data_IF_900379555423
#
_entry.id   IF_900379555423
#
_cell.length_a   1.000
_cell.length_b   1.000
_cell.length_c   1.000
_cell.angle_alpha   90.00
_cell.angle_beta   90.00
_cell.angle_gamma   90.00
#
_symmetry.space_group_name_H-M   'P 1'
#
loop_
_entity.id
_entity.type
_entity.pdbx_description
1 polymer ?
#
# COMPACT_ATOMS: atom_id res chain seq x y z
N UNK A 1 8.22 2.91 -4.12
CA UNK A 1 7.10 2.87 -5.20
C UNK A 1 7.53 1.66 -6.03
N UNK A 2 8.24 1.07 -6.46
CA UNK A 2 8.80 0.23 -7.87
C UNK A 2 8.26 -1.36 -7.41
N UNK A 3 8.43 -1.16 -6.26
CA UNK A 3 7.83 -2.61 -5.27
C UNK A 3 6.15 -2.82 -5.10
N UNK A 4 5.35 -2.01 -4.61
CA UNK A 4 4.57 -1.34 -4.52
C UNK A 4 3.57 -1.68 -5.68
N UNK A 5 3.90 -0.71 -6.55
CA UNK A 5 3.31 -0.42 -7.75
C UNK A 5 3.57 -1.71 -8.63
N UNK A 6 4.71 -2.85 -8.49
CA UNK A 6 4.88 -4.11 -9.40
C UNK A 6 3.76 -5.06 -8.75
N UNK A 7 3.21 -4.65 -7.27
CA UNK A 7 2.52 -6.07 -6.78
C UNK A 7 1.33 -5.65 -7.55
N UNK A 8 0.61 -4.42 -7.28
CA UNK A 8 -0.45 -3.74 -8.15
C UNK A 8 -0.52 -4.37 -9.57
N UNK A 9 1.09 -3.76 -10.26
CA UNK A 9 0.72 -4.17 -11.98
C UNK A 9 0.28 -5.45 -12.44
N UNK A 10 0.90 -6.61 -11.55
CA UNK A 10 1.24 -7.94 -11.83
C UNK A 10 0.30 -8.62 -11.34
N UNK A 11 -0.79 -8.07 -10.33
CA UNK A 11 -2.24 -8.63 -10.19
C UNK A 11 -3.09 -8.29 -11.04
N UNK A 12 -3.08 -7.18 -11.66
CA UNK A 12 -3.74 -6.29 -12.72
C UNK A 12 -3.26 -7.18 -14.15
N UNK A 13 -2.41 -7.51 -14.51
CA UNK A 13 -2.11 -8.40 -15.76
C UNK A 13 -2.51 -9.35 -15.61
N UNK A 14 -2.40 -10.31 -14.31
CA UNK A 14 -3.05 -11.64 -14.28
C UNK A 14 -4.57 -11.53 -14.57
N UNK A 15 -5.60 -10.26 -14.01
CA UNK A 15 -6.91 -10.58 -13.95
C UNK A 15 -7.18 -10.65 -15.25
N UNK A 16 -6.67 -9.80 -16.38
CA UNK A 16 -6.91 -8.93 -17.74
C UNK A 16 -6.68 -10.35 -18.71
N UNK A 17 -5.40 -11.03 -18.29
CA UNK A 17 -5.19 -12.31 -19.31
C UNK A 17 -4.82 -13.46 -18.71
N UNK A 18 -5.09 -13.90 -17.58
CA UNK A 18 -4.84 -14.96 -16.67
C UNK A 18 -3.84 -15.89 -17.16
N UNK A 19 -2.52 -15.47 -17.56
CA UNK A 19 -1.56 -15.93 -17.30
C UNK A 19 -0.98 -16.24 -16.38
N UNK A 20 -0.70 -17.52 -15.36
CA UNK A 20 0.32 -17.63 -14.23
C UNK A 20 1.14 -17.39 -13.96
N UNK A 21 2.39 -16.70 -14.82
CA UNK A 21 3.23 -16.10 -14.78
C UNK A 21 3.16 -14.83 -14.26
N UNK A 22 2.12 -14.23 -14.25
CA UNK A 22 1.95 -12.79 -13.59
C UNK A 22 1.42 -13.39 -11.92
N UNK A 23 0.13 -14.12 -12.22
CA UNK A 23 0.23 -14.61 -10.56
C UNK A 23 1.28 -14.73 -10.07
N UNK A 24 2.15 -15.64 -10.34
CA UNK A 24 3.16 -15.95 -9.62
C UNK A 24 4.31 -15.03 -9.10
N UNK A 25 4.49 -13.87 -10.42
CA UNK A 25 5.12 -13.43 -9.51
C UNK A 25 4.62 -12.07 -8.69
N UNK A 26 3.47 -11.63 -8.83
CA UNK A 26 2.49 -11.16 -7.85
C UNK A 26 2.55 -11.43 -6.48
N UNK A 27 2.81 -12.95 -6.34
CA UNK A 27 2.50 -13.69 -5.06
C UNK A 27 3.82 -13.53 -4.70
N UNK A 28 5.26 -13.39 -5.19
CA UNK A 28 6.95 -13.59 -4.92
C UNK A 28 6.93 -12.10 -4.30
N UNK A 29 6.23 -10.80 -5.27
CA UNK A 29 6.58 -9.63 -4.59
C UNK A 29 5.82 -9.49 -3.42
N UNK A 30 4.42 -10.20 -2.77
CA UNK A 30 3.68 -9.81 -1.72
C UNK A 30 4.15 -10.79 -1.23
N UNK A 31 5.08 -11.60 -1.10
CA UNK A 31 5.58 -12.19 -0.04
C UNK A 31 6.93 -11.56 0.29
N UNK A 32 7.31 -10.84 -0.67
CA UNK A 32 8.92 -10.21 -0.60
C UNK A 32 8.64 -8.63 0.92
N UNK A 33 7.36 -8.42 0.39
CA UNK A 33 6.57 -6.68 1.25
C UNK A 33 6.21 -7.71 2.24
N UNK A 34 5.49 -8.31 2.94
CA UNK A 34 4.75 -9.25 3.68
C UNK A 34 6.05 -9.59 4.68
N UNK A 35 7.13 -10.83 4.06
CA UNK A 35 8.11 -10.90 5.39
C UNK A 35 9.03 -10.41 5.26
N UNK A 36 9.20 -8.63 5.06
CA UNK A 36 10.17 -8.07 5.03
C UNK A 36 9.99 -7.60 7.12
N UNK A 37 11.30 -7.51 7.38
CA UNK A 37 11.64 -7.21 8.84
C UNK A 37 11.63 -5.63 8.99
N UNK A 38 11.80 -5.14 8.28
CA UNK A 38 11.90 -3.95 8.09
C UNK A 38 10.77 -2.89 7.86
N UNK A 39 9.79 -3.51 7.46
CA UNK A 39 8.26 -2.80 7.61
C UNK A 39 7.94 -2.90 8.73
N UNK A 40 7.32 -1.69 9.87
CA UNK A 40 7.09 -2.00 10.98
C UNK A 40 5.38 -2.97 11.17
N UNK A 41 5.54 -2.53 12.45
CA UNK A 41 4.07 -3.89 12.76
C UNK A 41 2.99 -3.42 12.22
N UNK A 42 2.56 -1.80 12.20
CA UNK A 42 1.51 -1.52 11.60
C UNK A 42 1.44 -1.34 10.08
N UNK A 43 2.37 -1.89 9.79
CA UNK A 43 2.04 -2.84 8.00
C UNK A 43 2.29 -1.32 6.95
N UNK A 44 2.29 0.09 7.60
CA UNK A 44 2.71 1.00 6.55
C UNK A 44 4.30 1.06 6.47
N UNK A 45 5.14 1.44 4.94
CA UNK A 45 6.45 0.98 4.69
C UNK A 45 6.95 2.39 5.26
N UNK A 46 8.49 2.32 5.59
CA UNK A 46 9.05 3.07 5.07
C UNK A 46 9.37 3.76 3.19
N UNK A 47 9.40 5.07 3.44
CA UNK A 47 9.32 5.32 1.55
C UNK A 47 10.24 4.38 0.46
N UNK A 48 11.52 3.95 1.42
CA UNK A 48 12.84 3.03 0.90
C UNK A 48 12.94 2.19 2.18
N UNK A 49 12.57 0.69 1.81
CA UNK A 49 13.36 -0.62 2.42
C UNK A 49 14.83 -0.51 2.88
N UNK A 50 15.39 0.30 2.27
CA UNK A 50 16.99 0.02 2.58
C UNK A 50 16.92 1.90 2.81
N UNK A 51 16.39 2.55 3.10
CA UNK A 51 16.78 3.64 4.01
C UNK A 51 17.77 3.74 5.18
N UNK A 52 19.16 4.53 5.03
CA UNK A 52 19.86 4.51 6.24
C UNK A 52 19.61 4.62 7.52
N UNK A 53 18.76 5.14 7.94
CA UNK A 53 17.88 5.65 9.40
C UNK A 53 16.76 5.66 9.69
N UNK A 54 16.40 3.83 9.47
CA UNK A 54 15.64 2.85 9.77
C UNK A 54 15.35 2.68 11.63
N UNK A 55 15.05 3.02 12.18
CA UNK A 55 13.61 3.23 12.19
C UNK A 55 13.04 4.59 12.02
N UNK A 56 13.98 5.53 12.04
CA UNK A 56 13.44 6.99 12.01
C UNK A 56 13.01 7.56 10.65
N UNK A 57 13.29 6.62 9.75
CA UNK A 57 12.81 6.92 8.34
C UNK A 57 11.25 7.63 8.03
N UNK A 58 11.26 8.37 7.34
CA UNK A 58 9.41 8.51 7.22
C UNK A 58 8.79 7.50 6.50
N UNK A 59 7.68 7.58 6.82
CA UNK A 59 6.31 6.39 6.92
C UNK A 59 6.06 6.91 4.99
N UNK A 60 5.62 5.92 4.19
CA UNK A 60 4.70 6.26 2.66
C UNK A 60 3.00 5.60 3.03
N UNK A 61 2.73 6.22 3.59
CA UNK A 61 0.88 6.08 2.73
C UNK A 61 0.78 5.36 2.00
N UNK A 62 0.91 6.30 0.76
CA UNK A 62 0.73 5.36 -0.57
C UNK A 62 1.42 4.46 -1.00
N UNK A 63 2.55 3.80 -0.33
CA UNK A 63 2.74 2.60 -0.85
C UNK A 63 1.87 1.36 0.16
N UNK A 64 1.52 2.15 1.08
CA UNK A 64 1.04 1.00 1.95
C UNK A 64 -0.74 1.01 1.12
N UNK A 65 -1.67 1.89 1.06
CA UNK A 65 -2.54 2.29 0.37
C UNK A 65 -2.65 1.29 -1.31
N UNK A 66 -1.63 1.31 -2.25
CA UNK A 66 -1.49 0.46 -3.45
C UNK A 66 -1.18 -1.14 -2.94
N UNK A 67 -0.45 -0.94 -2.05
CA UNK A 67 -0.60 -2.64 -1.31
C UNK A 67 -1.32 -2.97 -0.55
N UNK A 68 -2.58 -2.07 -0.13
CA UNK A 68 -4.03 -2.81 0.26
C UNK A 68 -4.33 -3.42 -0.98
N UNK A 69 -4.96 -2.49 -1.19
CA UNK A 69 -5.64 -2.69 -2.89
C UNK A 69 -5.45 -3.59 -3.27
N UNK A 70 -3.78 -4.05 -3.86
CA UNK A 70 -3.33 -5.37 -4.43
C UNK A 70 -3.39 -6.12 -3.75
N UNK A 71 -3.23 -6.51 -2.20
CA UNK A 71 -3.21 -7.45 -1.93
C UNK A 71 -4.81 -8.39 -1.77
N UNK A 72 -5.88 -7.41 -1.66
CA UNK A 72 -7.22 -8.04 -1.48
C UNK A 72 -7.56 -8.78 -3.00
N UNK A 73 -7.10 -7.40 -3.96
CA UNK A 73 -7.55 -8.41 -5.46
C UNK A 73 -6.46 -9.41 -5.55
N UNK A 74 -5.37 -10.02 -5.10
CA UNK A 74 -4.83 -11.00 -5.28
C UNK A 74 -5.10 -12.06 -4.60
N UNK A 75 -5.73 -11.94 -3.17
CA UNK A 75 -6.32 -13.18 -2.58
C UNK A 75 -7.30 -13.45 -3.27
N UNK A 76 -7.99 -12.91 -4.35
CA UNK A 76 -9.27 -13.65 -4.95
C UNK A 76 -8.44 -14.57 -5.91
N UNK A 77 -7.17 -14.58 -6.31
CA UNK A 77 -6.65 -15.46 -7.36
C UNK A 77 -5.84 -16.22 -6.81
N UNK A 78 -5.15 -15.67 -5.20
CA UNK A 78 -4.04 -16.98 -5.02
C UNK A 78 -4.65 -18.28 -4.13
N UNK A 79 -4.13 -19.05 -4.18
CA UNK A 79 -4.12 -19.95 -2.91
C UNK A 79 -3.76 -19.39 -1.51
N UNK A 80 -2.54 -18.53 -1.99
CA UNK A 80 -2.50 -18.00 -0.02
C UNK A 80 -3.21 -16.94 0.22
N UNK A 81 -3.51 -16.52 1.84
CA UNK A 81 -4.70 -15.53 1.96
C UNK A 81 -3.47 -14.56 2.69
N UNK A 82 -3.96 -13.26 2.43
CA UNK A 82 -3.05 -12.00 2.60
C UNK A 82 -3.74 -11.29 3.22
N UNK A 83 -5.21 -11.39 3.76
CA UNK A 83 -6.08 -11.20 4.62
C UNK A 83 -5.80 -10.03 5.78
N UNK A 84 -4.77 -11.22 6.95
CA UNK A 84 -4.43 -10.56 8.24
C UNK A 84 -3.32 -9.34 7.47
N UNK A 85 -2.74 -9.19 6.79
CA UNK A 85 -1.73 -8.13 6.04
C UNK A 85 -2.73 -7.07 5.55
N UNK A 86 -3.39 -7.13 4.84
CA UNK A 86 -3.88 -5.57 4.05
C UNK A 86 -5.06 -5.58 5.15
N UNK A 87 -6.05 -6.57 6.05
CA UNK A 87 -6.85 -5.86 7.42
C UNK A 87 -5.69 -4.69 8.07
N UNK A 88 -4.87 -5.47 8.77
CA UNK A 88 -3.55 -4.33 9.24
C UNK A 88 -3.37 -3.09 8.74
N UNK A 89 -3.19 -3.14 7.42
CA UNK A 89 -2.55 -1.58 6.70
C UNK A 89 -3.74 -0.57 6.54
N UNK A 90 -5.01 -1.46 6.71
CA UNK A 90 -6.27 -1.09 5.96
C UNK A 90 -6.74 -0.21 7.66
N UNK A 91 -6.69 -0.81 8.44
CA UNK A 91 -6.17 -0.31 10.21
C UNK A 91 -6.11 0.89 10.58
N UNK A 92 -4.63 0.60 9.89
CA UNK A 92 -3.67 2.11 10.17
C UNK A 92 -3.77 2.89 9.52
N UNK A 93 -4.26 2.97 7.99
CA UNK A 93 -4.91 3.75 7.43
C UNK A 93 -6.27 4.46 7.45
N UNK A 94 -6.70 4.03 8.53
CA UNK A 94 -8.06 4.17 8.81
C UNK A 94 -7.51 4.91 10.64
N UNK A 95 -6.75 4.62 10.72
CA UNK A 95 -6.20 5.70 12.36
C UNK A 95 -6.21 7.13 12.08
N UNK A 96 -6.81 7.63 13.32
CA UNK A 96 -5.51 8.88 13.20
C UNK A 96 -4.85 9.47 12.86
N UNK A 97 -3.73 8.95 12.73
CA UNK A 97 -2.57 8.95 12.48
C UNK A 97 -2.20 9.61 11.08
N UNK A 98 -2.80 8.38 10.01
CA UNK A 98 -3.01 8.86 8.83
C UNK A 98 -4.04 8.99 7.74
N UNK A 99 -5.36 9.05 8.89
CA UNK A 99 -6.44 9.53 8.17
C UNK A 99 -6.78 10.80 8.78
N UNK A 100 -7.42 12.15 7.87
CA UNK A 100 -7.75 13.31 7.93
C UNK A 100 -8.76 12.99 8.75
N UNK A 101 -8.73 14.20 9.53
CA UNK A 101 -10.48 13.97 10.04
C UNK A 101 -11.42 15.03 9.42
N UNK A 102 -12.54 14.48 9.58
CA UNK A 102 -13.43 15.58 8.97
C UNK A 102 -13.40 17.41 8.67
N UNK A 103 -14.06 18.22 8.09
CA UNK A 103 -13.98 19.30 8.34
C UNK A 103 -13.12 20.12 7.34
N UNK A 104 -11.84 19.36 6.22
CA UNK A 104 -11.43 20.49 5.75
C UNK A 104 -9.74 20.53 6.59
N UNK A 105 -9.64 19.67 7.18
CA UNK A 105 -8.16 19.29 7.57
C UNK A 105 -7.07 18.93 6.09
N UNK A 106 -5.90 18.65 6.19
CA UNK A 106 -5.30 18.67 4.87
C UNK A 106 -5.80 18.66 3.83
N UNK A 107 -5.91 19.89 3.75
CA UNK A 107 -6.35 20.37 2.73
C UNK A 107 -7.21 19.57 1.36
N UNK A 108 -8.58 18.82 2.47
CA UNK A 108 -9.67 18.23 1.97
C UNK A 108 -8.92 16.78 1.72
N UNK A 109 -7.96 16.57 1.47
CA UNK A 109 -7.16 14.73 1.29
C UNK A 109 -7.58 14.15 2.13
N UNK A 110 -7.47 12.77 1.96
CA UNK A 110 -7.83 11.99 3.10
C UNK A 110 -6.83 11.34 3.99
N UNK A 111 -5.68 11.08 2.93
CA UNK A 111 -4.46 10.43 3.58
C UNK A 111 -3.72 11.29 3.98
N UNK A 112 -2.63 11.59 4.76
CA UNK A 112 -1.10 12.10 5.36
C UNK A 112 0.18 10.94 5.16
N UNK A 113 0.76 11.76 5.35
CA UNK A 113 2.04 11.14 5.43
C UNK A 113 2.54 10.28 4.19
N UNK A 114 2.28 10.73 3.46
CA UNK A 114 3.01 10.10 2.06
C UNK A 114 4.57 10.60 1.68
N UNK A 115 5.16 9.90 0.26
CA UNK A 115 6.67 10.43 0.35
C UNK A 115 6.27 9.74 -1.38
N UNK A 116 6.54 10.84 -2.20
CA UNK A 116 6.77 11.14 -3.49
C UNK A 116 8.34 10.76 -4.00
N UNK A 117 9.21 11.79 -3.49
CA UNK A 117 10.82 11.63 -4.03
C UNK A 117 11.45 12.18 -3.02
N UNK A 118 12.12 11.58 -2.30
CA UNK A 118 12.80 12.11 -1.37
C UNK A 118 13.88 12.49 -2.19
N UNK A 119 15.21 11.92 -2.87
CA UNK A 119 16.36 11.89 -3.77
C UNK A 119 16.05 13.03 -4.74
N UNK A 120 14.79 13.63 -5.10
CA UNK A 120 14.08 15.01 -5.80
C UNK A 120 13.92 15.91 -4.76
N UNK A 121 14.09 15.80 -3.60
CA UNK A 121 13.81 17.43 -2.52
C UNK A 121 11.89 17.20 -3.05
N UNK A 122 10.89 15.95 -3.38
CA UNK A 122 9.52 16.90 -4.07
C UNK A 122 8.47 15.56 -2.69
N UNK A 123 7.28 15.93 -2.29
CA UNK A 123 6.25 15.39 -2.23
C UNK A 123 6.91 14.77 -0.70
N UNK A 124 7.26 15.39 0.24
CA UNK A 124 8.08 14.74 1.28
C UNK A 124 6.96 14.83 2.36
N UNK A 125 6.61 13.85 3.15
CA UNK A 125 5.37 13.78 4.16
C UNK A 125 4.43 14.67 4.11
N UNK A 126 3.86 14.34 2.80
CA UNK A 126 2.76 15.50 2.29
C UNK A 126 1.67 14.27 1.79
N UNK A 127 -0.09 14.71 1.68
CA UNK A 127 -0.98 14.11 1.04
C UNK A 127 -0.47 13.94 -0.50
N UNK A 128 -0.76 12.98 -1.07
CA UNK A 128 -1.19 12.59 -2.51
C UNK A 128 -1.57 12.03 -2.95
N UNK A 129 -2.98 12.68 -3.98
CA UNK A 129 -3.76 11.99 -5.12
C UNK A 129 -3.77 10.78 -5.15
N UNK A 130 -2.75 9.95 -5.41
CA UNK A 130 -2.64 8.68 -5.78
C UNK A 130 -2.76 7.91 -4.16
N UNK A 131 -2.13 8.60 -2.99
CA UNK A 131 -2.79 7.31 -1.87
C UNK A 131 -4.19 7.70 -1.83
N UNK A 132 -4.81 8.67 -1.84
CA UNK A 132 -6.25 8.23 -1.48
C UNK A 132 -7.19 7.62 -2.28
N UNK A 133 -6.81 7.70 -3.64
CA UNK A 133 -7.23 6.84 -4.97
C UNK A 133 -7.21 5.35 -4.29
N UNK A 134 -5.98 4.85 -4.55
CA UNK A 134 -5.74 3.73 -3.72
C UNK A 134 -6.37 3.06 -2.87
N UNK A 135 -6.23 4.28 -1.48
CA UNK A 135 -7.42 4.05 -0.35
C UNK A 135 -8.96 3.67 -0.50
N UNK A 136 -9.46 4.53 -1.21
CA UNK A 136 -10.95 4.53 -1.49
C UNK A 136 -10.84 3.16 -2.52
N UNK A 137 -10.02 2.96 -3.51
CA UNK A 137 -10.32 1.56 -4.25
C UNK A 137 -10.00 0.53 -3.21
N UNK A 138 -9.01 0.54 -2.40
CA UNK A 138 -8.68 -0.84 -1.01
C UNK A 138 -10.16 -0.74 -0.39
N UNK A 139 -10.92 0.27 0.28
CA UNK A 139 -12.13 0.15 0.73
C UNK A 139 -13.11 -0.57 -0.04
N UNK A 140 -13.44 0.08 -1.50
CA UNK A 140 -14.09 -0.89 -2.32
C UNK A 140 -14.20 -1.98 -2.28
N UNK A 141 -12.99 -2.86 -2.70
CA UNK A 141 -12.85 -4.16 -3.18
C UNK A 141 -12.99 -4.43 -2.15
N UNK A 142 -12.58 -4.29 -0.77
CA UNK A 142 -13.10 -4.95 0.84
C UNK A 142 -14.64 -4.93 1.06
N UNK A 143 -15.25 -3.82 0.53
CA UNK A 143 -16.55 -4.04 0.23
C UNK A 143 -17.24 -4.88 -0.14
N UNK A 144 -16.94 -5.28 -1.21
CA UNK A 144 -16.97 -6.61 -2.13
C UNK A 144 -16.44 -7.88 -1.77
N UNK A 145 -15.30 -8.02 -0.79
CA UNK A 145 -14.46 -9.16 -0.44
C UNK A 145 -15.49 -10.07 0.31
N UNK A 146 -15.88 -10.94 -0.19
CA UNK A 146 -16.54 -12.21 0.51
C UNK A 146 -15.55 -13.07 1.15
#
# INVERSE_FOLDING_TARGET
MAKHGGLYAYTMCYRYTKDEKYLKHAENIANYIISNKKVPNDGIPYWDYDAPNIPNELRDASAAAITASALIELDQYSTNSYNTYFDKIMTSLDSSEYLAAIGGENNFFILKHSVGSIPHGQEIDVPLNYADYYYLEALLRLAKFK
#
